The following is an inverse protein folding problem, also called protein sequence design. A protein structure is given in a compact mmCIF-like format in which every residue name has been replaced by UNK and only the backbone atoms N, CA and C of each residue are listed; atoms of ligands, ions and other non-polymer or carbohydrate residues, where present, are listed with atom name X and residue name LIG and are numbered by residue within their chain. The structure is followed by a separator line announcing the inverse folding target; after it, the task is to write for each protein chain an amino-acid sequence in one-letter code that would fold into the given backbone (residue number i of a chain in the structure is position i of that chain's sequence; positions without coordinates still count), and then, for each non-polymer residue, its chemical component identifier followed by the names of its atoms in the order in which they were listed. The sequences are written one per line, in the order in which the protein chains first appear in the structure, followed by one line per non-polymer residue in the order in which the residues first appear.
data_IF_480989702066
#
_entry.id   IF_480989702066
#
_cell.length_a   1.000
_cell.length_b   1.000
_cell.length_c   1.000
_cell.angle_alpha   90.00
_cell.angle_beta   90.00
_cell.angle_gamma   90.00
#
_symmetry.space_group_name_H-M   'P 1'
#
loop_
_entity.id
_entity.type
_entity.pdbx_description
1 polymer ?
#
# COMPACT_ATOMS: atom_id res chain seq x y z
N UNK A 1 -17.05 -11.71 0.53
CA UNK A 1 -17.17 -10.06 -0.37
C UNK A 1 -16.93 -9.50 1.21
N UNK A 2 -15.28 -8.53 1.01
CA UNK A 2 -14.81 -7.45 1.44
C UNK A 2 -15.10 -6.72 0.87
N UNK A 3 -15.12 -7.22 -0.66
CA UNK A 3 -14.10 -6.47 -1.62
C UNK A 3 -15.31 -4.78 -2.03
N UNK A 4 -16.54 -5.04 -1.67
CA UNK A 4 -16.95 -3.53 -1.84
C UNK A 4 -16.54 -2.37 -1.15
N UNK A 5 -16.34 -2.75 0.34
CA UNK A 5 -15.15 -1.81 0.87
C UNK A 5 -14.19 -1.28 0.19
N UNK A 6 -13.34 -1.98 -0.16
CA UNK A 6 -12.31 -1.58 -0.93
C UNK A 6 -12.22 -1.02 -2.78
N UNK A 7 -13.69 -1.63 -3.24
CA UNK A 7 -13.57 -0.78 -4.21
C UNK A 7 -14.33 0.12 -4.20
N UNK A 8 -15.59 0.39 -3.38
CA UNK A 8 -16.29 1.69 -2.96
C UNK A 8 -14.93 3.03 -2.62
N UNK A 9 -13.67 2.56 -2.35
CA UNK A 9 -12.62 3.40 -1.82
C UNK A 9 -12.14 3.80 -3.01
N UNK A 10 -11.65 2.85 -3.82
CA UNK A 10 -10.91 3.02 -5.19
C UNK A 10 -11.45 4.06 -6.10
N UNK A 11 -13.07 3.96 -5.82
CA UNK A 11 -13.92 4.76 -6.47
C UNK A 11 -14.31 6.16 -5.82
N UNK A 12 -14.09 6.23 -4.98
CA UNK A 12 -14.06 7.68 -4.27
C UNK A 12 -12.54 8.05 -4.09
N UNK A 13 -10.99 7.48 -4.72
CA UNK A 13 -10.01 7.95 -4.04
C UNK A 13 -9.43 9.55 -4.20
N UNK A 14 -10.27 9.86 -5.19
CA UNK A 14 -10.06 11.56 -5.47
C UNK A 14 -9.82 11.97 -3.92
N UNK A 15 -11.50 11.70 -3.37
CA UNK A 15 -11.73 12.43 -2.00
C UNK A 15 -11.11 12.19 -1.01
N UNK A 16 -10.65 10.89 -0.83
CA UNK A 16 -9.48 10.95 0.18
C UNK A 16 -8.14 11.28 0.06
N UNK A 17 -7.82 11.43 -1.03
CA UNK A 17 -6.38 11.83 -1.43
C UNK A 17 -5.48 12.51 -0.32
N UNK A 18 -6.16 13.77 -0.12
CA UNK A 18 -5.71 14.17 0.83
C UNK A 18 -5.58 13.60 2.24
N UNK A 19 -6.74 13.12 3.17
CA UNK A 19 -6.39 12.38 4.13
C UNK A 19 -5.29 11.19 3.91
N UNK A 20 -4.88 10.64 2.83
CA UNK A 20 -3.85 9.90 2.48
C UNK A 20 -2.92 10.25 2.73
N UNK A 21 -2.47 11.88 1.97
CA UNK A 21 -0.99 11.98 2.02
C UNK A 21 -1.34 12.33 3.12
N UNK A 22 -1.83 13.07 4.32
CA UNK A 22 -1.77 13.33 5.77
C UNK A 22 -0.91 11.94 6.92
N UNK A 23 -2.21 10.94 6.19
CA UNK A 23 -1.41 9.80 6.62
C UNK A 23 0.18 9.28 6.69
N UNK A 24 0.04 10.07 5.15
CA UNK A 24 1.87 9.43 4.71
C UNK A 24 3.07 10.48 5.79
N UNK A 25 2.84 11.70 6.01
CA UNK A 25 3.40 12.06 7.25
C UNK A 25 3.41 11.68 8.31
N UNK A 26 3.45 10.68 8.90
CA UNK A 26 3.23 10.13 10.01
C UNK A 26 4.91 9.75 10.67
N UNK A 27 5.68 10.16 11.52
CA UNK A 27 6.67 10.16 11.78
C UNK A 27 7.08 8.58 12.57
N UNK A 28 6.22 8.72 13.45
CA UNK A 28 6.02 7.57 14.56
C UNK A 28 5.52 6.40 14.38
N UNK A 29 6.66 4.98 13.85
CA UNK A 29 6.39 3.36 13.91
C UNK A 29 5.15 3.47 14.84
N UNK A 30 3.97 2.38 14.46
CA UNK A 30 3.24 2.13 15.72
C UNK A 30 1.93 2.72 15.78
N UNK A 31 1.43 3.91 15.58
CA UNK A 31 0.59 4.65 15.55
C UNK A 31 -0.45 4.55 14.43
N UNK A 32 -1.64 4.71 14.54
CA UNK A 32 -2.58 4.18 13.90
C UNK A 32 -2.32 5.07 12.58
N UNK A 33 -2.34 6.04 12.53
CA UNK A 33 -1.92 7.26 11.31
C UNK A 33 -0.57 6.46 10.17
N UNK A 34 0.22 5.66 10.99
CA UNK A 34 1.51 5.22 10.08
C UNK A 34 0.92 3.76 9.86
N UNK A 35 -0.10 3.43 10.47
CA UNK A 35 -0.91 1.79 9.91
C UNK A 35 -1.91 1.97 9.08
N UNK A 36 -2.34 2.86 9.13
CA UNK A 36 -3.46 3.05 7.87
C UNK A 36 -2.53 3.99 6.49
N UNK A 37 -1.35 4.63 6.80
CA UNK A 37 -0.65 4.90 5.65
C UNK A 37 -0.11 3.75 4.79
N UNK A 38 0.42 2.72 6.13
CA UNK A 38 0.44 1.14 4.63
C UNK A 38 -0.19 0.83 4.31
N UNK A 39 -1.76 0.77 4.46
CA UNK A 39 -2.78 0.56 3.61
C UNK A 39 -3.35 1.05 2.92
N UNK A 40 -3.72 2.70 3.20
CA UNK A 40 -4.33 3.52 1.97
C UNK A 40 -3.45 3.61 1.20
N UNK A 41 -2.05 4.25 1.20
CA UNK A 41 -1.08 4.70 0.64
C UNK A 41 -1.09 3.10 -0.71
N UNK A 42 -0.70 1.97 -0.33
CA UNK A 42 -0.54 1.14 -1.51
C UNK A 42 -1.90 1.13 -2.19
N UNK A 43 -3.42 1.38 -1.99
CA UNK A 43 -4.24 0.79 -2.25
C UNK A 43 -4.34 2.15 -3.44
N UNK A 44 -3.36 3.63 -3.52
CA UNK A 44 -3.29 4.29 -4.14
C UNK A 44 -1.95 4.66 -4.73
N UNK A 45 -1.00 3.60 -4.91
CA UNK A 45 -0.15 3.83 -5.52
C UNK A 45 -0.33 4.29 -6.95
N UNK A 46 -1.25 4.46 -7.18
CA UNK A 46 -1.43 4.72 -9.07
C UNK A 46 -1.35 6.32 -9.20
N UNK A 47 -2.23 6.64 -8.34
CA UNK A 47 -1.69 8.29 -8.17
C UNK A 47 -0.60 9.17 -7.99
N UNK A 48 -0.15 9.83 -8.70
CA UNK A 48 0.96 10.64 -9.11
C UNK A 48 1.45 10.90 -7.63
N UNK A 49 0.63 11.81 -6.99
CA UNK A 49 1.35 12.40 -5.82
C UNK A 49 1.39 11.70 -4.66
N UNK A 50 0.55 10.37 -4.45
CA UNK A 50 0.96 9.73 -3.38
C UNK A 50 2.26 8.73 -4.17
N UNK A 51 2.48 8.25 -5.11
CA UNK A 51 3.49 7.44 -5.49
C UNK A 51 4.74 8.67 -5.32
N UNK A 52 4.79 9.78 -5.76
CA UNK A 52 5.92 10.70 -5.19
C UNK A 52 6.60 10.75 -3.77
N UNK A 53 5.55 11.10 -2.99
CA UNK A 53 5.33 11.03 -1.86
C UNK A 53 6.00 9.67 -1.10
N UNK A 54 5.75 8.40 -1.55
CA UNK A 54 5.98 7.72 -1.44
C UNK A 54 7.69 7.04 -1.51
N UNK A 55 7.59 7.66 -2.80
CA UNK A 55 9.46 7.46 -3.32
C UNK A 55 10.17 8.54 -2.40
N UNK A 56 9.57 9.46 -1.77
CA UNK A 56 10.02 10.85 -1.21
C UNK A 56 10.81 9.45 0.36
N UNK A 57 9.65 9.02 0.88
CA UNK A 57 9.49 8.63 2.14
C UNK A 57 10.71 7.81 1.96
N UNK A 58 10.52 6.61 0.77
CA UNK A 58 11.23 5.48 0.58
C UNK A 58 12.65 5.47 0.69
N UNK A 59 13.06 6.73 0.92
CA UNK A 59 14.84 7.52 0.66
C UNK A 59 14.82 8.50 1.57
N UNK A 60 14.13 9.05 1.99
CA UNK A 60 14.35 10.44 3.17
C UNK A 60 13.76 10.31 4.36
N UNK A 61 12.79 9.14 4.70
CA UNK A 61 11.91 8.96 5.95
C UNK A 61 13.23 9.21 6.80
N UNK A 62 13.06 9.89 8.36
CA UNK A 62 14.01 8.99 9.62
C UNK A 62 14.12 7.88 10.15
N UNK A 63 12.77 7.04 10.03
CA UNK A 63 12.62 5.40 10.53
C UNK A 63 12.57 4.80 9.62
N UNK A 64 13.70 3.86 9.61
CA UNK A 64 14.15 2.78 9.00
C UNK A 64 13.32 2.16 8.54
N UNK A 65 12.48 1.30 9.56
CA UNK A 65 11.03 0.76 8.95
C UNK A 65 10.11 0.94 8.53
N UNK A 66 10.06 2.25 8.35
CA UNK A 66 8.72 2.80 7.58
C UNK A 66 9.55 3.49 5.91
N UNK A 67 10.95 3.78 6.19
CA UNK A 67 11.32 3.85 4.98
C UNK A 67 11.59 2.79 4.24
N UNK A 68 12.22 1.65 4.78
CA UNK A 68 12.42 0.40 3.71
C UNK A 68 10.46 -0.44 3.51
N UNK A 69 9.80 -0.41 4.25
CA UNK A 69 8.54 -0.98 4.14
C UNK A 69 8.01 -0.35 2.32
N UNK A 70 8.23 1.38 2.50
CA UNK A 70 7.61 1.51 1.58
C UNK A 70 8.55 1.55 0.25
N UNK A 71 9.91 1.40 0.25
CA UNK A 71 11.40 0.62 -0.64
C UNK A 71 10.80 -0.56 -1.20
N UNK A 72 10.44 -1.61 -0.51
CA UNK A 72 9.69 -2.98 -0.43
C UNK A 72 8.32 -2.67 -1.37
N UNK A 73 7.30 -2.11 -0.82
CA UNK A 73 6.58 -2.07 -1.95
C UNK A 73 6.65 -1.34 -3.19
N UNK A 74 7.59 -0.45 -3.44
CA UNK A 74 7.80 0.29 -4.73
C UNK A 74 8.49 -0.63 -5.70
N UNK A 75 9.48 -1.91 -4.67
CA UNK A 75 10.01 -2.72 -5.38
C UNK A 75 9.37 -3.96 -6.17
N UNK A 76 7.94 -4.17 -5.55
CA UNK A 76 6.74 -5.19 -6.12
C UNK A 76 7.38 -6.22 -5.07
N UNK A 77 7.98 -5.94 -3.74
CA UNK A 77 8.18 -7.02 -2.65
C UNK A 77 6.90 -8.05 -2.47
N UNK A 78 5.50 -7.67 -2.20
CA UNK A 78 4.62 -8.53 -2.13
C UNK A 78 3.24 -8.43 -3.40
N UNK A 79 3.44 -9.37 -3.72
CA UNK A 79 2.65 -9.93 -5.40
C UNK A 79 1.12 -10.97 -4.38
N UNK A 80 0.44 -10.90 -5.07
CA UNK A 80 -0.92 -11.52 -5.03
C UNK A 80 -1.05 -12.62 -6.00
N UNK A 81 -0.53 -13.77 -5.33
CA UNK A 81 -0.22 -14.86 -6.46
C UNK A 81 -1.49 -15.70 -6.66
N UNK A 82 -2.62 -16.52 -7.67
CA UNK A 82 -3.51 -16.88 -7.54
C UNK A 82 -3.05 -18.41 -7.07
N UNK A 83 -4.08 -18.91 -6.27
CA UNK A 83 -3.52 -20.04 -5.71
C UNK A 83 -5.29 -21.24 -5.92
N UNK A 84 -5.89 -20.63 -6.24
CA UNK A 84 -7.09 -21.51 -6.65
C UNK A 84 -8.34 -21.07 -7.14
N UNK A 85 -9.05 -21.21 -8.35
CA UNK A 85 -9.68 -20.89 -9.19
C UNK A 85 -9.95 -20.41 -10.27
N UNK A 86 -10.58 -19.08 -10.85
CA UNK A 86 -10.14 -18.63 -12.12
C UNK A 86 -10.64 -16.97 -11.39
N UNK A 87 -10.32 -16.55 -12.51
CA UNK A 87 -10.46 -14.88 -12.81
C UNK A 87 -11.84 -14.86 -12.95
N UNK A 88 -12.44 -15.50 -13.68
CA UNK A 88 -13.91 -15.17 -14.43
C UNK A 88 -14.94 -16.16 -13.20
N UNK A 89 -14.46 -16.94 -12.12
CA UNK A 89 -15.14 -17.95 -11.28
C UNK A 89 -15.80 -16.67 -10.37
N UNK A 90 -16.96 -17.37 -9.63
CA UNK A 90 -17.68 -16.81 -8.19
C UNK A 90 -16.45 -17.18 -7.55
N UNK A 91 -15.16 -17.97 -7.33
CA UNK A 91 -14.25 -17.40 -5.92
C UNK A 91 -13.05 -18.01 -6.57
N UNK A 92 -11.94 -16.76 -6.13
CA UNK A 92 -10.34 -16.79 -6.63
C UNK A 92 -9.50 -16.51 -4.91
N UNK A 93 -8.68 -17.44 -5.14
CA UNK A 93 -7.72 -17.41 -3.76
C UNK A 93 -6.95 -17.04 -4.39
N UNK A 94 -6.31 -15.98 -3.58
CA UNK A 94 -4.98 -15.99 -3.55
C UNK A 94 -3.95 -15.29 -2.70
N UNK A 95 -3.22 -15.85 -2.54
CA UNK A 95 -1.75 -15.93 -1.42
C UNK A 95 -0.91 -14.61 -1.75
N UNK A 96 -0.43 -14.15 -0.88
CA UNK A 96 0.49 -12.96 -0.86
C UNK A 96 1.89 -13.46 -0.46
N UNK A 97 2.31 -13.37 -1.59
CA UNK A 97 3.80 -14.06 -2.18
C UNK A 97 4.80 -12.92 -1.61
N UNK A 98 5.96 -13.03 -0.63
CA UNK A 98 6.63 -12.12 -0.37
C UNK A 98 7.99 -12.71 -1.08
N UNK A 99 8.74 -11.84 -1.90
CA UNK A 99 9.78 -11.96 -2.42
C UNK A 99 11.44 -11.32 -1.63
N UNK A 100 10.58 -11.19 -0.37
CA UNK A 100 12.01 -10.30 0.92
C UNK A 100 12.14 -9.47 0.21
N UNK A 101 12.61 -8.46 1.17
CA UNK A 101 13.08 -7.18 1.59
C UNK A 101 14.26 -6.87 0.89
N UNK A 102 14.30 -6.26 -0.16
CA UNK A 102 15.80 -5.12 -0.99
C UNK A 102 16.06 -4.49 0.04
N UNK A 103 15.77 -3.36 0.65
CA UNK A 103 16.14 -2.63 1.20
C UNK A 103 17.24 -2.78 2.74
N UNK A 104 18.23 -1.92 1.99
CA UNK A 104 19.55 -2.06 2.99
C UNK A 104 19.89 -1.06 4.31
#
# INVERSE_FOLDING_TARGET
MDDGATELFIRNKHRYKSVVLELLNAEIPNTYKAQASFLFGELLLDDPEIHEKIEDISVNHPNKQIRCFWFDVLDGRFEHELIAGSESGKFAAYVVKDKGSRCE
#
